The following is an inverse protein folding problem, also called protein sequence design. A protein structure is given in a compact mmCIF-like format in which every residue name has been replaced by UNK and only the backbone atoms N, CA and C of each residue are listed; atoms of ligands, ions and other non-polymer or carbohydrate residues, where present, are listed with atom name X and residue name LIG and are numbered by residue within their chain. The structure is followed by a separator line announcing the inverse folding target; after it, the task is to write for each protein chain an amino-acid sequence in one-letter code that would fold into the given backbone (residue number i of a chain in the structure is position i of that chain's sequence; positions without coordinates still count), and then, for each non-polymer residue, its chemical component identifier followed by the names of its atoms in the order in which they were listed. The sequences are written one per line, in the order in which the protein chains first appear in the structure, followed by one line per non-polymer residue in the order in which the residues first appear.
data_IF_036758498814
#
_entry.id   IF_036758498814
#
_cell.length_a   1.000
_cell.length_b   1.000
_cell.length_c   1.000
_cell.angle_alpha   90.00
_cell.angle_beta   90.00
_cell.angle_gamma   90.00
#
_symmetry.space_group_name_H-M   'P 1'
#
loop_
_entity.id
_entity.type
_entity.pdbx_description
1 polymer ?
#
# COMPACT_ATOMS: atom_id res chain seq x y z
N UNK A 1 -12.18 17.86 -25.37
CA UNK A 1 -11.33 16.66 -25.92
C UNK A 1 -10.16 16.89 -26.82
N UNK A 2 -9.19 16.80 -26.24
CA UNK A 2 -7.75 16.89 -27.22
C UNK A 2 -6.50 16.86 -26.27
N UNK A 3 -5.37 16.19 -26.51
CA UNK A 3 -4.24 16.42 -25.86
C UNK A 3 -4.00 14.75 -25.24
N UNK A 4 -4.24 14.53 -25.94
CA UNK A 4 -3.75 12.64 -24.82
C UNK A 4 -3.23 11.43 -25.98
N UNK A 5 -1.97 12.86 -27.07
CA UNK A 5 -1.11 11.45 -27.64
C UNK A 5 -0.36 11.73 -28.07
N UNK A 6 0.68 12.55 -27.35
CA UNK A 6 1.97 12.61 -27.77
C UNK A 6 3.62 11.98 -26.90
N UNK A 7 4.05 10.45 -27.21
CA UNK A 7 5.48 10.13 -26.80
C UNK A 7 5.77 10.10 -26.02
N UNK A 8 6.59 8.94 -25.17
CA UNK A 8 7.34 8.40 -24.74
C UNK A 8 8.66 9.08 -24.10
N UNK A 9 8.66 9.14 -23.10
CA UNK A 9 10.01 9.45 -22.03
C UNK A 9 10.46 10.80 -21.80
N UNK A 10 10.66 11.17 -20.63
CA UNK A 10 11.21 11.96 -19.93
C UNK A 10 10.58 12.83 -19.04
N UNK A 11 9.37 12.85 -18.53
CA UNK A 11 8.70 13.06 -17.25
C UNK A 11 9.09 12.53 -16.12
N UNK A 12 10.23 13.30 -15.34
CA UNK A 12 10.63 12.78 -13.99
C UNK A 12 9.24 14.13 -13.88
N UNK A 13 8.09 13.36 -13.33
CA UNK A 13 7.16 14.09 -12.94
C UNK A 13 7.06 14.05 -11.40
N UNK A 14 7.91 14.67 -11.03
CA UNK A 14 8.21 15.69 -9.83
C UNK A 14 7.16 15.77 -8.90
N UNK A 15 6.36 15.08 -8.53
CA UNK A 15 5.09 15.21 -7.38
C UNK A 15 5.62 15.53 -6.23
N UNK A 16 5.27 17.26 -5.84
CA UNK A 16 5.57 18.02 -5.20
C UNK A 16 5.27 17.15 -3.44
N UNK A 17 5.88 17.00 -2.89
CA UNK A 17 6.01 16.61 -1.54
C UNK A 17 5.14 16.40 -0.84
N UNK A 18 4.21 17.45 -1.40
CA UNK A 18 2.76 18.02 -0.55
C UNK A 18 1.95 17.13 -1.14
N UNK A 19 1.96 16.27 -2.32
CA UNK A 19 0.97 15.57 -3.08
C UNK A 19 1.50 13.97 -2.70
N UNK A 20 2.39 13.74 -1.94
CA UNK A 20 2.94 12.35 -1.54
C UNK A 20 1.61 11.86 -1.08
N UNK A 21 1.72 10.60 -1.34
CA UNK A 21 0.57 9.17 -0.63
C UNK A 21 1.24 9.34 0.97
N UNK A 22 0.43 9.04 1.84
CA UNK A 22 0.72 8.91 3.39
C UNK A 22 0.58 7.89 3.42
N UNK A 23 0.65 6.70 4.76
CA UNK A 23 -0.27 5.87 5.59
C UNK A 23 -1.53 5.74 4.84
N UNK A 24 -2.42 6.88 4.99
CA UNK A 24 -3.57 7.31 5.38
C UNK A 24 -4.31 6.99 3.48
N UNK A 25 -3.47 7.04 2.42
CA UNK A 25 -3.52 6.67 1.16
C UNK A 25 -3.72 5.41 1.07
N UNK A 26 -2.28 4.57 1.42
CA UNK A 26 -2.46 3.25 1.81
C UNK A 26 -3.40 2.79 1.84
N UNK A 27 -3.75 2.99 3.54
CA UNK A 27 -5.23 2.26 3.70
C UNK A 27 -6.46 2.70 2.56
N UNK A 28 -6.59 4.00 2.61
CA UNK A 28 -7.60 4.36 1.44
C UNK A 28 -7.68 2.80 0.40
N UNK A 29 -6.74 3.06 -0.53
CA UNK A 29 -6.12 2.35 -1.70
C UNK A 29 -6.05 0.96 -1.79
N UNK A 30 -5.92 0.26 0.24
CA UNK A 30 -6.22 -1.22 0.69
C UNK A 30 -7.93 -1.55 0.68
N UNK A 31 -8.87 -0.48 1.19
CA UNK A 31 -9.98 -0.59 0.69
C UNK A 31 -10.61 -0.15 -0.32
N UNK A 32 -10.30 0.62 -1.33
CA UNK A 32 -10.76 0.11 -2.73
C UNK A 32 -10.49 -0.83 -3.55
N UNK A 33 -9.07 -1.55 -3.22
CA UNK A 33 -9.20 -2.28 -4.38
C UNK A 33 -9.63 -3.45 -3.28
N UNK A 34 -9.87 -3.48 -2.05
CA UNK A 34 -10.04 -4.76 -1.81
C UNK A 34 -9.24 -6.08 -1.40
N UNK A 35 -7.78 -5.15 -1.23
CA UNK A 35 -6.57 -6.28 -1.64
C UNK A 35 -5.20 -5.64 -0.40
N UNK A 36 -4.89 -6.49 0.14
CA UNK A 36 -3.79 -5.93 0.79
C UNK A 36 -2.38 -5.21 0.35
N UNK A 37 -2.07 -4.45 1.04
CA UNK A 37 -0.78 -3.51 0.39
C UNK A 37 0.23 -4.07 1.12
N UNK A 38 1.74 -4.18 1.14
CA UNK A 38 2.38 -4.38 1.59
C UNK A 38 3.57 -3.77 1.00
N UNK A 39 3.91 -2.90 2.17
CA UNK A 39 4.85 -1.84 2.46
C UNK A 39 5.79 -2.43 3.15
N UNK A 40 6.96 -2.41 2.19
CA UNK A 40 8.69 -2.64 2.63
C UNK A 40 9.49 -1.54 2.84
N UNK A 41 9.76 -0.83 4.02
CA UNK A 41 10.93 -0.03 4.30
C UNK A 41 11.87 -0.72 4.64
N UNK A 42 12.94 0.03 3.61
CA UNK A 42 14.55 -0.79 3.42
C UNK A 42 15.44 0.81 3.26
N UNK A 43 15.40 1.49 4.18
CA UNK A 43 16.90 2.48 4.20
C UNK A 43 18.11 1.76 3.43
N UNK A 44 18.04 0.58 3.55
CA UNK A 44 19.29 0.47 3.77
C UNK A 44 19.45 -1.28 2.27
N UNK A 45 18.49 -0.99 1.72
CA UNK A 45 18.28 -2.57 1.03
C UNK A 45 17.53 -3.48 1.39
N UNK A 46 16.84 -4.13 0.26
CA UNK A 46 15.76 -5.44 0.48
C UNK A 46 16.57 -6.44 1.51
N UNK A 47 18.35 -6.60 1.75
CA UNK A 47 18.76 -7.36 2.15
C UNK A 47 18.98 -7.42 3.83
N UNK A 48 18.98 -5.78 4.08
CA UNK A 48 18.13 -5.66 5.71
C UNK A 48 17.50 -4.87 5.89
N UNK A 49 16.19 -5.67 5.52
CA UNK A 49 14.95 -5.47 6.00
C UNK A 49 14.77 -6.13 7.04
N UNK A 50 14.09 -5.83 8.36
CA UNK A 50 13.88 -6.54 9.64
C UNK A 50 12.43 -6.49 9.67
N UNK A 51 11.99 -5.72 8.68
CA UNK A 51 10.11 -5.80 9.31
C UNK A 51 9.28 -5.44 7.80
N UNK A 52 8.53 -5.80 7.75
CA UNK A 52 7.37 -5.12 6.91
C UNK A 52 6.05 -4.17 7.54
N UNK A 53 5.12 -3.87 6.79
CA UNK A 53 4.23 -3.38 7.30
C UNK A 53 3.05 -3.24 6.10
N UNK A 54 2.40 -4.07 6.85
CA UNK A 54 1.02 -4.63 5.64
C UNK A 54 -0.47 -3.80 5.86
N UNK A 55 -1.38 -3.37 5.05
CA UNK A 55 -2.45 -2.99 5.24
C UNK A 55 -3.60 -3.47 4.96
N UNK A 56 -4.76 -4.34 5.47
CA UNK A 56 -5.57 -5.41 5.18
C UNK A 56 -6.72 -4.75 4.97
N UNK A 57 -7.65 -4.86 3.94
CA UNK A 57 -8.58 -4.66 3.88
C UNK A 57 -9.82 -5.02 5.25
N UNK A 58 -10.50 -4.72 5.73
CA UNK A 58 -11.55 -5.57 6.88
C UNK A 58 -12.62 -5.07 6.92
N UNK A 59 -13.48 -5.69 7.21
CA UNK A 59 -15.04 -5.38 7.02
C UNK A 59 -15.25 -5.07 8.79
N UNK A 60 -16.08 -4.15 9.49
CA UNK A 60 -16.06 -3.56 10.43
C UNK A 60 -17.52 -3.41 11.03
N UNK A 61 -17.83 -3.92 12.23
CA UNK A 61 -19.27 -3.23 12.59
C UNK A 61 -18.99 -2.79 13.87
N UNK A 62 -19.51 -0.98 13.48
CA UNK A 62 -19.92 -0.25 14.22
C UNK A 62 -21.52 0.54 14.27
N UNK A 63 -22.28 0.44 15.27
CA UNK A 63 -23.56 1.09 15.40
C UNK A 63 -24.26 0.04 14.89
N UNK A 64 -24.21 -1.04 14.52
CA UNK A 64 -25.52 -1.72 14.10
C UNK A 64 -24.73 -2.08 12.02
N UNK A 65 -23.51 -1.01 11.29
CA UNK A 65 -23.53 -0.80 10.20
C UNK A 65 -22.05 -1.36 10.11
N UNK A 66 -22.06 -1.97 9.11
CA UNK A 66 -20.90 -2.51 8.17
C UNK A 66 -19.82 -1.73 7.47
N UNK A 67 -18.91 -1.32 7.48
CA UNK A 67 -18.15 -0.57 7.34
C UNK A 67 -16.82 -0.81 7.22
N UNK A 68 -16.27 -0.66 5.52
CA UNK A 68 -15.30 -1.31 4.77
C UNK A 68 -13.72 -0.28 5.68
N UNK A 69 -13.20 -1.02 6.21
CA UNK A 69 -12.33 -0.50 6.84
C UNK A 69 -10.60 -0.92 6.82
N UNK A 70 -9.31 -0.49 6.99
CA UNK A 70 -7.94 -1.46 6.66
C UNK A 70 -7.14 -1.16 7.98
N UNK A 71 -6.91 -2.29 8.03
CA UNK A 71 -6.27 -2.55 9.56
C UNK A 71 -4.78 -2.49 8.91
N UNK A 72 -3.72 -2.22 9.79
CA UNK A 72 -2.26 -2.35 10.00
C UNK A 72 -1.96 -2.85 10.63
N UNK A 73 -0.68 -3.25 10.49
CA UNK A 73 0.22 -4.58 11.30
C UNK A 73 1.45 -4.70 10.54
N UNK A 74 2.64 -4.41 11.75
CA UNK A 74 4.03 -5.20 11.72
C UNK A 74 4.06 -6.21 11.59
N UNK A 75 5.25 -6.80 10.75
CA UNK A 75 5.79 -8.68 10.40
C UNK A 75 6.90 -8.27 10.33
N UNK A 76 7.55 -9.29 11.13
CA UNK A 76 8.68 -9.49 11.36
C UNK A 76 9.47 -10.63 9.78
N UNK A 77 10.72 -10.54 9.15
CA UNK A 77 11.08 -10.70 7.48
C UNK A 77 10.84 -11.80 7.88
N UNK A 78 10.90 -12.67 9.13
CA UNK A 78 10.93 -13.99 9.11
C UNK A 78 9.96 -14.86 8.87
N UNK A 79 8.35 -14.36 8.63
CA UNK A 79 7.47 -14.31 8.43
C UNK A 79 6.78 -14.27 6.90
N UNK A 80 7.75 -13.57 6.15
CA UNK A 80 7.73 -13.29 4.99
C UNK A 80 7.28 -14.32 4.04
N UNK A 81 7.34 -15.16 3.83
CA UNK A 81 7.13 -16.35 2.93
C UNK A 81 5.89 -17.00 3.32
N UNK A 82 5.21 -16.90 4.37
CA UNK A 82 3.89 -17.14 4.39
C UNK A 82 3.00 -15.99 4.35
N UNK A 83 3.41 -15.24 4.20
CA UNK A 83 2.86 -13.83 3.78
C UNK A 83 2.56 -13.95 2.04
N UNK A 84 3.87 -14.18 1.49
CA UNK A 84 4.01 -14.04 0.18
C UNK A 84 2.85 -15.62 -0.13
N UNK A 85 2.99 -16.20 0.13
CA UNK A 85 1.87 -17.14 -0.28
C UNK A 85 -0.01 -16.96 -0.30
N UNK A 86 -0.12 -15.27 0.53
CA UNK A 86 -1.15 -15.14 0.44
C UNK A 86 -1.31 -13.84 -0.95
N UNK A 87 -0.41 -14.00 -1.06
CA UNK A 87 -0.18 -12.82 -2.78
C UNK A 87 -0.97 -13.75 -3.84
N UNK A 88 -0.62 -15.33 -3.75
CA UNK A 88 -1.12 -16.07 -5.29
C UNK A 88 -2.44 -16.60 -5.00
#
# INVERSE_FOLDING_TARGET
IQDISQSASAVSAFVSPELWGTEVTLRMMAKLLQQPIFLIIVPYGLEAAPSYQVYEPEQTVKGGYQLDSADEHYFASSKLDEWLSRLQ
#
